data_IF_332331441291
#
_entry.id   IF_332331441291
#
_cell.length_a   1.000
_cell.length_b   1.000
_cell.length_c   1.000
_cell.angle_alpha   90.00
_cell.angle_beta   90.00
_cell.angle_gamma   90.00
#
_symmetry.space_group_name_H-M   'P 1'
#
loop_
_entity.id
_entity.type
_entity.pdbx_description
1 polymer ?
#
# COMPACT_ATOMS: atom_id res chain seq x y z
N UNK A 1 -36.08 28.30 7.52
CA UNK A 1 -34.68 27.25 8.01
C UNK A 1 -35.58 26.23 9.00
N UNK A 2 -35.24 24.70 8.53
CA UNK A 2 -36.08 23.76 9.57
C UNK A 2 -35.09 23.11 9.83
N UNK A 3 -35.09 22.67 11.07
CA UNK A 3 -34.26 22.19 11.90
C UNK A 3 -33.25 20.90 10.91
N UNK A 4 -34.64 19.83 10.48
CA UNK A 4 -33.99 18.99 9.33
C UNK A 4 -33.26 19.09 8.41
N UNK A 5 -33.17 20.41 7.59
CA UNK A 5 -32.33 20.62 6.14
C UNK A 5 -31.19 21.43 6.97
N UNK A 6 -30.92 22.13 8.73
CA UNK A 6 -29.70 22.24 8.68
C UNK A 6 -28.88 21.54 9.31
N UNK A 7 -29.51 20.05 9.69
CA UNK A 7 -28.85 18.41 10.32
C UNK A 7 -27.99 18.24 8.77
N UNK A 8 -28.95 18.07 8.37
CA UNK A 8 -28.51 17.41 6.50
C UNK A 8 -27.27 18.38 6.06
N UNK A 9 -27.23 19.91 5.96
CA UNK A 9 -26.68 20.12 5.70
C UNK A 9 -25.01 20.39 6.39
N UNK A 10 -24.88 20.43 7.82
CA UNK A 10 -24.10 20.11 8.49
C UNK A 10 -23.51 18.62 8.34
N UNK A 11 -24.39 17.53 8.22
CA UNK A 11 -23.78 16.27 7.99
C UNK A 11 -22.89 16.27 6.29
N UNK A 12 -23.82 17.06 5.21
CA UNK A 12 -23.11 16.68 4.08
C UNK A 12 -21.75 17.71 4.22
N UNK A 13 -21.77 18.73 4.92
CA UNK A 13 -20.50 19.68 4.77
C UNK A 13 -18.99 18.61 5.56
N UNK A 14 -19.77 18.41 6.62
CA UNK A 14 -18.61 17.41 7.23
C UNK A 14 -17.99 15.88 6.63
N UNK A 15 -18.79 15.56 5.69
CA UNK A 15 -18.69 14.01 4.98
C UNK A 15 -17.53 14.78 4.07
N UNK A 16 -17.93 15.84 3.02
CA UNK A 16 -17.58 16.45 2.04
C UNK A 16 -15.95 16.46 2.53
N UNK A 17 -15.75 16.91 3.95
CA UNK A 17 -14.58 17.34 4.30
C UNK A 17 -13.46 16.35 5.33
N UNK A 18 -14.36 14.97 5.38
CA UNK A 18 -13.46 13.47 5.69
C UNK A 18 -13.15 13.41 4.69
N UNK A 19 -13.78 13.06 3.18
CA UNK A 19 -13.61 12.51 1.72
C UNK A 19 -12.26 13.58 1.47
N UNK A 20 -12.59 15.13 1.37
CA UNK A 20 -11.50 15.64 0.65
C UNK A 20 -10.09 15.23 1.51
N UNK A 21 -9.81 14.94 2.84
CA UNK A 21 -8.74 14.54 2.98
C UNK A 21 -8.60 12.85 2.75
N UNK A 22 -9.33 12.03 2.72
CA UNK A 22 -8.93 10.77 2.31
C UNK A 22 -8.92 10.84 0.58
N UNK A 23 -8.70 11.71 0.23
CA UNK A 23 -8.43 11.41 -1.08
C UNK A 23 -6.81 11.81 -1.92
N UNK A 24 -6.62 10.15 -1.86
CA UNK A 24 -5.11 9.96 -2.29
C UNK A 24 -4.87 10.00 -3.77
N UNK A 25 -3.89 11.17 -4.43
CA UNK A 25 -3.51 11.27 -5.69
C UNK A 25 -3.79 9.64 -6.36
N UNK A 26 -3.97 9.40 -7.13
CA UNK A 26 -3.53 8.34 -8.45
C UNK A 26 -2.52 8.08 -8.95
N UNK A 27 -1.85 9.19 -8.87
CA UNK A 27 -0.26 9.57 -9.97
C UNK A 27 0.86 8.84 -8.68
N UNK A 28 1.53 8.29 -9.16
CA UNK A 28 3.02 7.73 -8.22
C UNK A 28 3.93 9.13 -7.72
N UNK A 29 4.21 10.08 -6.75
CA UNK A 29 4.60 11.04 -6.35
C UNK A 29 6.18 10.75 -7.50
N UNK A 30 6.43 12.12 -7.88
CA UNK A 30 7.41 12.32 -8.98
C UNK A 30 8.66 12.26 -7.78
N UNK A 31 9.58 11.32 -8.26
CA UNK A 31 10.67 11.49 -7.29
C UNK A 31 11.89 11.40 -8.25
N UNK A 32 12.76 11.96 -7.67
CA UNK A 32 14.34 12.30 -8.31
C UNK A 32 14.62 10.94 -9.05
N UNK A 33 15.89 11.06 -9.96
CA UNK A 33 16.37 10.33 -10.59
C UNK A 33 17.01 9.07 -9.56
N UNK A 34 17.92 9.92 -8.86
CA UNK A 34 18.63 9.12 -8.07
C UNK A 34 17.97 8.31 -6.62
N UNK A 35 16.94 8.82 -6.23
CA UNK A 35 15.65 8.38 -5.47
C UNK A 35 14.73 7.15 -6.50
N UNK A 36 14.26 7.14 -7.75
CA UNK A 36 14.33 5.32 -8.04
C UNK A 36 15.28 4.95 -8.41
N UNK A 37 16.35 5.12 -8.84
CA UNK A 37 17.25 4.05 -8.46
C UNK A 37 17.57 3.29 -7.40
N UNK A 38 17.57 4.34 -6.28
CA UNK A 38 17.51 3.46 -5.28
C UNK A 38 16.65 2.29 -4.73
N UNK A 39 15.12 3.18 -5.27
CA UNK A 39 14.35 2.06 -5.13
C UNK A 39 14.14 1.10 -5.73
N UNK A 40 14.41 1.06 -6.82
CA UNK A 40 14.79 -0.21 -7.92
C UNK A 40 16.17 -1.10 -7.27
N UNK A 41 17.23 -0.32 -7.10
CA UNK A 41 17.81 -1.08 -6.56
C UNK A 41 17.33 -2.06 -4.80
N UNK A 42 16.77 -1.63 -4.03
CA UNK A 42 15.68 -2.18 -3.19
C UNK A 42 14.96 -2.82 -3.44
N UNK A 43 13.80 -2.57 -4.67
CA UNK A 43 13.12 -3.72 -5.43
C UNK A 43 13.47 -5.13 -5.40
N UNK A 44 14.98 -5.24 -6.35
CA UNK A 44 15.78 -6.41 -6.85
C UNK A 44 15.86 -6.63 -5.51
N UNK A 45 16.43 -6.41 -4.41
CA UNK A 45 16.83 -7.03 -3.57
C UNK A 45 15.78 -7.72 -2.83
N UNK A 46 14.53 -7.43 -2.67
CA UNK A 46 13.59 -7.43 -1.81
C UNK A 46 13.12 -8.90 -2.48
N UNK A 47 13.10 -8.58 -4.18
CA UNK A 47 12.70 -9.59 -5.06
C UNK A 47 13.30 -11.38 -4.77
N UNK A 48 15.06 -10.77 -4.89
CA UNK A 48 15.84 -11.82 -4.72
C UNK A 48 15.63 -12.65 -3.29
N UNK A 49 15.34 -11.83 -2.36
CA UNK A 49 15.10 -12.61 -1.09
C UNK A 49 13.99 -13.34 -0.89
N UNK A 50 12.79 -12.48 -1.76
CA UNK A 50 11.66 -13.58 -2.00
C UNK A 50 11.92 -14.57 -2.44
N UNK A 51 12.41 -15.00 -3.68
CA UNK A 51 12.50 -16.07 -4.81
C UNK A 51 13.64 -17.20 -3.85
N UNK A 52 15.18 -16.84 -2.93
CA UNK A 52 15.61 -17.61 -2.08
C UNK A 52 14.62 -18.57 -1.21
N UNK A 53 13.38 -17.22 -0.08
CA UNK A 53 12.60 -17.96 0.77
C UNK A 53 11.98 -19.25 0.13
N UNK A 54 11.11 -19.28 -0.83
CA UNK A 54 10.42 -20.04 -1.95
C UNK A 54 11.46 -21.11 -1.72
N UNK A 55 12.66 -20.63 -2.16
CA UNK A 55 13.72 -21.97 -2.76
C UNK A 55 13.85 -23.14 -1.28
N UNK A 56 14.16 -22.41 -0.47
CA UNK A 56 14.68 -22.93 0.86
C UNK A 56 13.35 -23.41 2.37
N UNK A 57 12.02 -23.09 1.67
CA UNK A 57 11.09 -23.85 2.49
C UNK A 57 10.68 -25.12 1.50
N UNK A 58 10.86 -24.75 0.50
CA UNK A 58 10.40 -26.23 -0.97
C UNK A 58 11.59 -27.65 -0.33
N UNK A 59 12.60 -27.06 -0.14
CA UNK A 59 13.83 -27.93 0.30
C UNK A 59 13.30 -28.70 1.88
N UNK A 60 13.36 -27.48 2.95
CA UNK A 60 13.28 -27.96 4.21
C UNK A 60 11.85 -28.88 4.57
N UNK A 61 10.91 -28.84 3.61
CA UNK A 61 9.33 -29.65 3.40
C UNK A 61 9.73 -31.23 2.57
N UNK A 62 10.76 -31.26 1.83
CA UNK A 62 10.97 -32.46 1.25
C UNK A 62 11.74 -33.82 2.41
N UNK A 63 12.56 -32.82 3.12
CA UNK A 63 13.28 -33.84 3.80
C UNK A 63 12.74 -34.17 5.20
N UNK A 64 11.81 -33.55 5.68
CA UNK A 64 11.16 -33.82 6.83
C UNK A 64 10.14 -35.16 6.34
N UNK A 65 9.83 -35.77 4.69
CA UNK A 65 8.81 -36.50 4.74
C UNK A 65 9.86 -37.99 4.23
N UNK A 66 11.04 -38.27 4.26
CA UNK A 66 11.98 -39.62 4.60
C UNK A 66 12.22 -40.14 5.63
N UNK A 67 11.60 -39.77 6.61
CA UNK A 67 11.91 -40.58 7.79
C UNK A 67 11.23 -40.92 8.98
#
# INVERSE_FOLDING_TARGET
MNRKKKINETLKKRMKKANAKLNKSTKPRYISKAERAKLDDEAALIAETADVTSETIIDSDVESAVN
#
